data_IF_422323562703
#
_entry.id   IF_422323562703
#
_cell.length_a   1.000
_cell.length_b   1.000
_cell.length_c   1.000
_cell.angle_alpha   90.00
_cell.angle_beta   90.00
_cell.angle_gamma   90.00
#
_symmetry.space_group_name_H-M   'P 1'
#
loop_
_entity.id
_entity.type
_entity.pdbx_description
1 polymer ?
#
# COMPACT_ATOMS: atom_id res chain seq x y z
N UNK A 1 5.73 12.40 -18.69
CA UNK A 1 5.51 14.26 -18.90
C UNK A 1 6.30 14.25 -17.61
N UNK A 2 7.09 14.96 -17.47
CA UNK A 2 7.89 16.12 -16.63
C UNK A 2 7.02 17.56 -16.74
N UNK A 3 5.97 17.98 -15.11
CA UNK A 3 5.81 19.14 -15.05
C UNK A 3 6.81 20.08 -14.39
N UNK A 4 7.33 21.54 -15.05
CA UNK A 4 8.41 21.55 -14.10
C UNK A 4 7.66 23.17 -13.48
N UNK A 5 7.87 22.85 -12.02
CA UNK A 5 7.33 24.08 -11.12
C UNK A 5 8.85 24.69 -10.86
N UNK A 6 8.83 25.02 -11.78
CA UNK A 6 10.46 26.29 -11.45
C UNK A 6 10.04 27.73 -11.16
N UNK A 7 10.67 28.18 -10.02
CA UNK A 7 10.87 29.39 -9.88
C UNK A 7 11.18 30.29 -10.53
N UNK A 8 10.99 31.91 -11.36
CA UNK A 8 11.61 32.05 -12.26
C UNK A 8 12.93 32.69 -11.86
N UNK A 9 13.49 32.10 -12.57
CA UNK A 9 15.22 32.42 -13.16
C UNK A 9 15.77 31.07 -12.70
N UNK A 10 15.02 29.67 -12.32
CA UNK A 10 15.92 28.48 -12.05
C UNK A 10 14.78 27.59 -12.52
N UNK A 11 15.53 26.78 -13.72
CA UNK A 11 14.82 25.73 -13.41
C UNK A 11 16.00 24.38 -13.08
N UNK A 12 14.82 23.53 -13.02
CA UNK A 12 15.66 22.14 -12.19
C UNK A 12 16.32 21.69 -13.04
N UNK A 13 16.32 21.62 -14.04
CA UNK A 13 17.37 21.50 -15.07
C UNK A 13 19.15 21.85 -14.78
N UNK A 14 19.22 23.34 -13.96
CA UNK A 14 20.11 23.93 -13.90
C UNK A 14 20.72 23.98 -12.45
N UNK A 15 20.37 22.65 -11.96
CA UNK A 15 20.71 22.62 -10.46
C UNK A 15 21.66 21.20 -10.53
N UNK A 16 23.14 21.59 -10.72
CA UNK A 16 24.14 20.19 -10.52
C UNK A 16 23.49 19.25 -9.60
N UNK A 17 23.34 19.09 -8.26
CA UNK A 17 22.65 18.15 -7.26
C UNK A 17 21.63 17.18 -7.68
N UNK A 18 20.51 18.17 -8.87
CA UNK A 18 19.53 17.13 -9.17
C UNK A 18 19.84 16.23 -10.58
N UNK A 19 21.39 16.99 -11.44
CA UNK A 19 21.45 16.66 -12.38
C UNK A 19 22.30 15.32 -12.46
N UNK A 20 23.27 15.42 -11.05
CA UNK A 20 24.05 13.95 -10.65
C UNK A 20 23.31 13.24 -10.21
N UNK A 21 22.40 13.45 -9.34
CA UNK A 21 20.93 12.48 -9.06
C UNK A 21 20.43 11.64 -9.89
N UNK A 22 19.63 12.61 -10.81
CA UNK A 22 19.32 12.31 -12.17
C UNK A 22 20.22 11.14 -13.21
N UNK A 23 20.96 11.59 -13.26
CA UNK A 23 22.78 10.57 -13.74
C UNK A 23 22.55 8.83 -12.92
N UNK A 24 22.60 9.27 -12.30
CA UNK A 24 22.80 8.31 -10.93
C UNK A 24 21.47 7.44 -11.62
N UNK A 25 20.19 7.79 -11.23
CA UNK A 25 19.38 6.92 -11.97
C UNK A 25 19.65 5.87 -12.88
N UNK A 26 19.76 7.33 -13.95
CA UNK A 26 19.85 6.62 -15.36
C UNK A 26 21.06 5.50 -15.25
N UNK A 27 22.31 5.38 -14.53
CA UNK A 27 23.19 4.52 -14.23
C UNK A 27 22.58 3.18 -13.79
N UNK A 28 21.85 3.63 -12.60
CA UNK A 28 20.99 2.02 -11.93
C UNK A 28 20.39 1.50 -12.95
N UNK A 29 19.24 2.36 -13.98
CA UNK A 29 18.36 2.09 -14.77
C UNK A 29 19.11 1.05 -15.06
N UNK A 30 20.55 1.37 -16.70
CA UNK A 30 20.71 0.91 -17.33
C UNK A 30 21.57 -0.26 -16.68
N UNK A 31 21.58 -0.73 -15.49
CA UNK A 31 22.49 -1.89 -15.18
C UNK A 31 21.19 -2.66 -14.76
N UNK A 32 20.51 -2.23 -14.28
CA UNK A 32 18.69 -2.81 -14.40
C UNK A 32 18.30 -3.57 -15.50
N UNK A 33 18.21 -2.91 -16.39
CA UNK A 33 18.50 -3.28 -17.81
C UNK A 33 19.00 -4.35 -18.40
N UNK A 34 20.37 -4.36 -18.03
CA UNK A 34 21.58 -5.53 -18.48
C UNK A 34 21.24 -6.51 -17.49
N UNK A 35 20.74 -6.67 -16.59
CA UNK A 35 20.32 -7.56 -15.75
C UNK A 35 20.20 -8.79 -16.39
N UNK A 36 20.10 -9.89 -16.54
CA UNK A 36 19.52 -11.28 -17.01
C UNK A 36 18.53 -11.64 -16.57
N UNK A 37 18.52 -11.72 -14.71
CA UNK A 37 17.35 -11.52 -14.39
C UNK A 37 16.32 -10.80 -13.40
N UNK A 38 15.57 -10.36 -13.89
CA UNK A 38 14.44 -9.55 -14.04
C UNK A 38 12.83 -9.86 -12.91
N UNK A 39 13.20 -11.27 -12.71
CA UNK A 39 11.87 -11.44 -11.64
C UNK A 39 12.03 -10.72 -10.64
N UNK A 40 10.49 -10.32 -10.10
CA UNK A 40 10.23 -9.87 -8.99
C UNK A 40 10.76 -10.60 -7.50
N UNK A 41 11.82 -9.89 -6.73
CA UNK A 41 12.70 -10.02 -5.52
C UNK A 41 11.59 -9.65 -5.09
N UNK A 42 10.59 -9.04 -4.64
CA UNK A 42 9.98 -8.77 -3.84
C UNK A 42 9.10 -9.58 -2.72
N UNK A 43 9.46 -9.49 -1.53
CA UNK A 43 8.26 -10.44 -0.59
C UNK A 43 7.23 -10.03 -0.44
N UNK A 44 6.96 -8.83 -0.46
CA UNK A 44 5.44 -7.75 0.15
C UNK A 44 4.72 -7.48 -1.11
N UNK A 45 3.59 -7.49 -1.54
CA UNK A 45 2.71 -7.39 -2.42
C UNK A 45 2.40 -6.05 -1.28
N UNK A 46 2.08 -5.01 -2.11
CA UNK A 46 1.17 -3.84 -1.96
C UNK A 46 -0.17 -4.08 -2.32
N UNK A 47 -1.35 -3.59 -2.30
CA UNK A 47 -2.69 -3.38 -2.70
C UNK A 47 -3.18 -2.78 -2.56
N UNK A 48 -3.74 -1.46 -3.35
CA UNK A 48 -4.42 -0.44 -3.82
C UNK A 48 -5.47 -0.78 -4.38
N UNK A 49 -6.75 0.26 -3.67
CA UNK A 49 -8.19 -0.19 -4.62
C UNK A 49 -8.91 1.34 -5.25
N UNK A 50 -8.44 1.43 -6.39
CA UNK A 50 -8.90 2.90 -7.19
C UNK A 50 -10.49 2.96 -6.91
N UNK A 51 -11.22 2.26 -6.90
CA UNK A 51 -13.05 2.63 -6.82
C UNK A 51 -12.83 3.05 -5.20
N UNK A 52 -11.92 2.80 -4.50
CA UNK A 52 -12.21 3.28 -2.72
C UNK A 52 -12.08 4.37 -2.55
N UNK A 53 -11.61 5.18 -3.72
CA UNK A 53 -11.54 6.74 -3.10
C UNK A 53 -12.54 7.41 -3.89
N UNK A 54 -13.96 6.65 -4.40
CA UNK A 54 -14.89 7.18 -4.65
C UNK A 54 -16.00 7.28 -3.49
N UNK A 55 -15.68 6.32 -2.54
CA UNK A 55 -16.05 6.98 -0.99
C UNK A 55 -15.52 7.80 -0.02
N UNK A 56 -14.57 8.12 -0.34
CA UNK A 56 -13.88 9.28 0.23
C UNK A 56 -14.54 10.92 0.40
N UNK A 57 -15.06 11.15 -0.59
CA UNK A 57 -16.10 12.00 -0.97
C UNK A 57 -15.40 13.22 -0.93
N UNK A 58 -15.48 14.62 -1.16
CA UNK A 58 -15.25 15.42 -1.59
C UNK A 58 -13.30 16.25 -0.78
N UNK A 59 -13.18 15.47 -0.22
CA UNK A 59 -12.19 16.17 0.94
C UNK A 59 -10.82 15.59 0.81
N UNK A 60 -10.79 14.53 0.10
CA UNK A 60 -9.52 13.03 -0.19
C UNK A 60 -8.80 13.31 1.14
N UNK A 61 -9.53 13.15 2.41
CA UNK A 61 -8.56 13.57 3.22
C UNK A 61 -8.25 12.38 3.90
N UNK A 62 -8.38 10.93 3.50
CA UNK A 62 -7.81 10.12 3.39
C UNK A 62 -6.45 9.65 2.36
N UNK A 63 -6.75 9.42 1.00
CA UNK A 63 -5.53 8.94 -0.27
C UNK A 63 -4.19 9.37 0.51
N UNK A 64 -4.58 10.87 0.95
CA UNK A 64 -3.25 11.85 1.16
C UNK A 64 -2.30 10.48 2.62
N UNK A 65 -2.85 10.45 3.35
CA UNK A 65 -2.34 9.27 4.48
C UNK A 65 -1.89 8.06 4.29
N UNK A 66 -3.40 6.92 3.58
CA UNK A 66 -3.02 5.95 3.28
C UNK A 66 -2.00 5.20 1.97
N UNK A 67 -1.92 6.30 1.23
CA UNK A 67 -1.66 5.62 0.12
C UNK A 67 -0.43 6.59 -0.25
N UNK A 68 -0.30 8.27 -0.51
CA UNK A 68 0.49 8.72 -0.46
C UNK A 68 1.69 8.63 0.26
N UNK A 69 1.50 8.88 1.31
CA UNK A 69 2.71 9.23 2.81
C UNK A 69 2.91 7.63 2.89
N UNK A 70 2.17 6.79 2.82
CA UNK A 70 2.67 5.23 3.00
C UNK A 70 3.64 5.48 1.91
N UNK A 71 3.29 5.52 0.63
CA UNK A 71 4.49 4.66 -0.61
C UNK A 71 5.70 6.13 -0.44
N UNK A 72 5.59 7.55 -0.12
CA UNK A 72 6.61 8.23 -0.07
C UNK A 72 7.63 8.38 1.41
N UNK A 73 7.04 7.71 2.57
CA UNK A 73 7.77 7.87 3.55
C UNK A 73 7.57 6.75 4.40
N UNK A 74 6.72 5.95 4.51
CA UNK A 74 6.63 4.48 5.03
C UNK A 74 7.27 3.33 4.21
N UNK A 75 6.71 2.83 3.03
CA UNK A 75 7.34 2.04 2.34
C UNK A 75 8.60 2.19 2.40
N UNK A 76 8.96 3.37 1.37
CA UNK A 76 10.32 3.53 0.26
C UNK A 76 11.29 3.36 1.78
N UNK A 77 10.89 3.68 2.80
CA UNK A 77 11.50 3.84 4.01
C UNK A 77 12.36 2.28 4.66
N UNK A 78 11.67 1.36 4.26
CA UNK A 78 11.61 0.10 5.20
C UNK A 78 13.14 -0.81 4.79
N UNK A 79 13.76 -0.52 3.50
CA UNK A 79 14.18 -1.02 2.97
C UNK A 79 14.06 -1.98 1.99
N UNK A 80 12.89 -2.74 2.20
CA UNK A 80 12.46 -3.73 1.47
C UNK A 80 11.61 -3.72 0.35
N UNK A 81 12.14 -4.54 -0.66
CA UNK A 81 11.80 -4.46 -2.06
C UNK A 81 9.90 -4.56 -2.03
N UNK A 82 8.99 -4.17 -2.19
CA UNK A 82 7.51 -4.67 -2.74
C UNK A 82 7.32 -4.17 -4.06
N UNK A 83 6.52 -5.31 -4.71
CA UNK A 83 5.48 -4.91 -5.71
C UNK A 83 3.69 -4.54 -5.53
N UNK A 84 3.33 -3.72 -6.20
CA UNK A 84 2.35 -2.88 -5.94
C UNK A 84 1.31 -3.63 -7.18
N UNK A 85 -0.06 -3.96 -6.67
CA UNK A 85 -0.69 -4.41 -7.04
C UNK A 85 -2.36 -3.42 -7.18
N UNK A 86 -3.51 -3.65 -7.88
CA UNK A 86 -4.64 -3.23 -7.65
C UNK A 86 -5.31 -4.66 -7.03
N UNK A 87 -6.44 -3.87 -6.55
CA UNK A 87 -7.71 -5.03 -5.87
C UNK A 87 -7.91 -5.97 -6.95
N UNK A 88 -8.40 -5.49 -7.87
CA UNK A 88 -8.77 -5.89 -9.08
C UNK A 88 -8.07 -7.19 -9.97
N UNK A 89 -6.60 -7.00 -9.58
CA UNK A 89 -6.07 -7.97 -10.03
C UNK A 89 -5.02 -8.80 -9.12
N UNK A 90 -5.62 -9.23 -8.16
CA UNK A 90 -5.54 -10.68 -7.33
C UNK A 90 -5.68 -11.38 -7.56
N UNK A 91 -6.80 -11.98 -9.13
CA UNK A 91 -6.64 -13.25 -9.42
C UNK A 91 -5.41 -13.18 -10.36
N UNK A 92 -4.30 -12.47 -10.63
CA UNK A 92 -3.45 -12.15 -11.91
C UNK A 92 -2.36 -12.28 -11.10
N UNK A 93 -1.89 -11.96 -10.07
CA UNK A 93 -0.71 -12.25 -9.49
C UNK A 93 -0.17 -13.38 -9.48
N UNK A 94 1.48 -12.81 -10.57
CA UNK A 94 1.96 -14.09 -10.87
C UNK A 94 2.53 -15.15 -10.08
N UNK A 95 2.57 -14.92 -8.53
CA UNK A 95 3.39 -15.97 -7.33
C UNK A 95 2.43 -15.30 -6.11
N UNK A 96 2.65 -16.17 -4.89
CA UNK A 96 2.34 -15.77 -3.61
C UNK A 96 3.58 -14.87 -2.67
N UNK A 97 3.00 -14.45 -2.10
CA UNK A 97 3.93 -13.24 -1.41
C UNK A 97 3.87 -13.96 -0.02
N UNK A 98 4.96 -13.21 0.55
CA UNK A 98 5.30 -13.94 2.22
C UNK A 98 4.17 -12.73 3.06
N UNK A 99 4.24 -11.29 2.59
CA UNK A 99 3.29 -10.36 3.14
C UNK A 99 2.52 -9.85 2.06
N UNK A 100 1.24 -9.29 2.58
CA UNK A 100 -0.08 -8.33 1.80
C UNK A 100 -0.03 -7.45 2.36
N UNK A 101 0.03 -6.35 1.94
CA UNK A 101 -0.69 -4.78 2.82
C UNK A 101 -1.49 -4.54 2.06
N UNK A 102 -2.78 -4.37 2.45
CA UNK A 102 -3.78 -3.83 1.78
C UNK A 102 -3.67 -2.38 2.41
N UNK A 103 -3.95 -1.25 1.56
CA UNK A 103 -4.12 -0.09 2.04
C UNK A 103 -5.28 1.08 2.03
N UNK A 104 -6.31 0.73 0.91
CA UNK A 104 -7.57 1.52 0.61
C UNK A 104 -8.75 0.81 0.35
N UNK A 105 -8.64 -0.75 0.29
CA UNK A 105 -9.90 -1.84 0.23
C UNK A 105 -10.91 -1.24 1.06
N UNK A 106 -11.38 -0.58 0.45
CA UNK A 106 -12.84 0.06 1.65
C UNK A 106 -14.08 -0.99 1.58
N UNK A 107 -14.08 -0.86 -0.44
CA UNK A 107 -15.28 -1.34 -0.82
C UNK A 107 -14.47 -3.13 -1.27
N UNK A 108 -14.72 -4.00 -0.82
CA UNK A 108 -14.76 -5.62 -1.22
C UNK A 108 -15.15 -6.33 -1.68
N UNK A 109 -15.88 -6.56 -2.72
CA UNK A 109 -16.40 -7.34 -3.31
C UNK A 109 -17.08 -9.09 -2.97
N UNK A 110 -18.17 -9.56 -3.08
CA UNK A 110 -17.82 -10.93 -2.80
C UNK A 110 -17.19 -11.58 -3.61
N UNK A 111 -16.89 -11.33 -4.64
CA UNK A 111 -16.16 -12.17 -5.64
C UNK A 111 -14.09 -11.90 -4.78
N UNK A 112 -13.77 -10.70 -4.62
CA UNK A 112 -12.66 -10.06 -4.10
C UNK A 112 -12.22 -11.03 -2.80
N UNK A 113 -13.39 -10.94 -1.75
CA UNK A 113 -13.33 -11.68 -0.78
C UNK A 113 -12.67 -13.11 -1.31
N UNK A 114 -13.45 -14.05 -1.86
CA UNK A 114 -13.28 -15.45 -2.13
C UNK A 114 -11.72 -15.38 -2.72
N UNK A 115 -11.26 -14.43 -3.71
CA UNK A 115 -10.13 -14.81 -3.70
C UNK A 115 -8.88 -14.07 -2.61
N UNK A 116 -9.31 -13.23 -2.02
CA UNK A 116 -8.14 -13.06 -0.62
C UNK A 116 -8.06 -13.83 0.54
N UNK A 117 -9.51 -14.92 0.05
CA UNK A 117 -9.32 -16.38 1.31
C UNK A 117 -8.93 -17.14 0.91
N UNK A 118 -9.01 -17.35 -0.81
CA UNK A 118 -8.54 -18.92 -1.44
C UNK A 118 -6.87 -18.51 -1.80
N UNK A 119 -6.43 -17.44 -2.17
CA UNK A 119 -5.33 -17.03 -2.55
C UNK A 119 -4.27 -16.09 -1.58
N UNK A 120 -4.53 -15.12 -0.63
CA UNK A 120 -3.70 -14.57 -0.11
C UNK A 120 -3.75 -14.71 1.72
N UNK A 121 -4.83 -15.61 2.24
CA UNK A 121 -4.85 -15.49 3.51
C UNK A 121 -4.26 -17.48 3.52
N UNK A 122 -3.03 -17.78 3.18
CA UNK A 122 -2.68 -18.97 3.18
C UNK A 122 -1.59 -19.03 3.49
N UNK A 123 -1.27 -20.34 3.79
CA UNK A 123 0.20 -20.83 3.70
C UNK A 123 1.54 -19.70 4.80
N UNK A 124 0.61 -19.50 5.57
CA UNK A 124 1.28 -18.41 6.51
C UNK A 124 1.45 -17.19 6.34
N UNK A 125 1.33 -16.55 5.07
CA UNK A 125 1.14 -15.35 4.68
C UNK A 125 0.80 -13.94 5.72
N UNK A 126 1.55 -13.38 5.95
CA UNK A 126 1.19 -12.12 6.09
C UNK A 126 0.32 -11.33 6.11
N UNK A 127 -0.58 -10.85 6.41
CA UNK A 127 -1.61 -10.06 5.50
C UNK A 127 -1.78 -9.27 6.54
N UNK A 128 -1.58 -7.45 6.22
CA UNK A 128 -1.50 -6.54 7.09
C UNK A 128 -2.97 -5.86 6.48
N UNK A 129 -3.75 -5.09 6.93
CA UNK A 129 -4.56 -4.05 6.76
C UNK A 129 -4.64 -2.83 7.43
N UNK A 130 -4.31 -1.87 6.56
CA UNK A 130 -4.20 -0.24 6.72
C UNK A 130 -6.27 -0.11 7.14
N UNK A 131 -6.62 0.59 8.00
CA UNK A 131 -7.72 1.58 7.93
C UNK A 131 -8.69 0.44 7.47
N UNK A 132 -9.93 1.30 7.78
CA UNK A 132 -11.13 0.88 7.37
C UNK A 132 -11.34 -0.68 5.97
N UNK A 133 -10.38 -1.24 5.72
CA UNK A 133 -10.29 -2.42 4.55
C UNK A 133 -12.06 -3.31 4.70
N UNK A 134 -12.36 -3.77 3.72
CA UNK A 134 -13.98 -4.20 4.00
C UNK A 134 -14.62 -3.57 4.27
N UNK A 135 -14.72 -2.61 5.04
CA UNK A 135 -15.60 -1.86 5.45
C UNK A 135 -17.53 -1.55 5.20
N UNK A 136 -16.85 -1.54 3.56
CA UNK A 136 -18.25 -1.32 2.51
C UNK A 136 -18.36 -2.73 2.17
N UNK A 137 -19.52 -3.49 1.98
CA UNK A 137 -19.88 -4.21 1.03
C UNK A 137 -21.75 -4.07 0.40
N UNK A 138 -22.53 -4.22 0.78
CA UNK A 138 -23.64 -3.33 0.50
C UNK A 138 -24.16 -2.35 1.38
N UNK A 139 -23.64 -2.28 2.62
CA UNK A 139 -23.66 -1.66 3.59
C UNK A 139 -22.46 -1.10 3.93
N UNK A 140 -22.92 0.25 4.69
CA UNK A 140 -21.12 0.65 5.41
C UNK A 140 -21.06 -0.11 7.13
N UNK A 141 -20.73 -1.13 7.06
CA UNK A 141 -21.16 -1.56 8.92
C UNK A 141 -19.29 -2.50 9.35
N UNK A 142 -19.16 -2.39 10.74
CA UNK A 142 -17.84 -3.08 11.32
C UNK A 142 -17.76 -4.37 11.12
N UNK A 143 -18.80 -4.86 10.59
CA UNK A 143 -18.65 -6.11 10.87
C UNK A 143 -18.59 -6.97 9.46
N UNK A 144 -18.94 -6.07 8.79
CA UNK A 144 -18.31 -6.46 7.07
C UNK A 144 -16.74 -6.34 7.12
N UNK A 145 -15.87 -5.77 7.84
CA UNK A 145 -14.43 -5.94 8.51
C UNK A 145 -14.12 -7.02 9.52
N UNK A 146 -14.89 -7.16 10.60
CA UNK A 146 -14.59 -8.47 10.81
C UNK A 146 -14.71 -9.75 10.77
N UNK A 147 -15.56 -9.92 8.93
CA UNK A 147 -16.01 -10.94 8.39
C UNK A 147 -14.75 -11.12 7.57
N UNK A 148 -14.34 -10.08 6.71
CA UNK A 148 -12.88 -9.81 6.09
C UNK A 148 -12.31 -10.39 6.98
N UNK A 149 -11.61 -10.19 7.87
CA UNK A 149 -10.45 -10.03 8.81
C UNK A 149 -10.19 -10.92 9.35
N UNK A 150 -11.44 -11.51 10.07
CA UNK A 150 -11.30 -12.65 10.98
C UNK A 150 -11.02 -11.69 12.70
N UNK A 151 -11.13 -10.70 12.70
CA UNK A 151 -11.22 -9.67 14.19
C UNK A 151 -12.19 -8.92 14.25
N UNK A 152 -12.56 -9.48 15.69
CA UNK A 152 -13.68 -8.48 15.87
C UNK A 152 -13.76 -6.74 15.83
N UNK A 153 -14.71 -5.48 15.08
CA UNK A 153 -14.35 -4.27 14.82
C UNK A 153 -15.26 -3.90 15.55
N UNK A 154 -15.25 -2.87 16.12
CA UNK A 154 -16.41 -1.30 16.56
C UNK A 154 -15.79 -0.63 16.39
N UNK A 155 -16.76 0.82 16.14
CA UNK A 155 -16.69 1.83 15.60
C UNK A 155 -16.41 2.74 16.90
N UNK A 156 -16.01 3.37 17.08
CA UNK A 156 -15.78 4.84 18.13
C UNK A 156 -15.82 5.81 17.42
N UNK A 157 -17.17 6.66 17.31
CA UNK A 157 -17.37 7.78 16.52
C UNK A 157 -16.75 9.19 17.77
N UNK A 158 -16.23 8.73 18.66
CA UNK A 158 -15.30 9.87 19.78
C UNK A 158 -14.34 10.22 19.50
N UNK A 159 -13.53 8.93 18.89
CA UNK A 159 -12.30 9.05 19.00
C UNK A 159 -11.91 9.92 17.37
N UNK A 160 -10.72 10.93 18.10
CA UNK A 160 -10.71 12.16 16.84
C UNK A 160 -9.17 11.65 16.02
N UNK A 161 -8.23 10.79 16.68
CA UNK A 161 -7.27 10.34 15.99
C UNK A 161 -6.77 9.01 15.70
N UNK A 162 -6.34 8.84 14.38
CA UNK A 162 -5.90 7.50 13.90
C UNK A 162 -4.68 6.89 14.50
N UNK A 163 -4.38 6.70 15.67
CA UNK A 163 -3.13 6.16 16.87
C UNK A 163 -3.30 4.82 17.17
N UNK A 164 -2.34 4.04 16.38
CA UNK A 164 -2.29 2.55 17.37
C UNK A 164 -1.05 3.14 18.11
N UNK A 165 -1.46 2.14 19.59
CA UNK A 165 -0.89 2.12 20.65
C UNK A 165 -0.33 0.62 20.84
N UNK A 166 0.94 0.56 20.50
CA UNK A 166 1.12 -1.49 20.89
C UNK A 166 1.11 -1.14 22.89
N UNK A 167 0.71 -2.28 22.86
CA UNK A 167 0.28 -2.65 24.47
C UNK A 167 1.02 -3.21 25.43
N UNK A 168 2.35 -4.72 24.07
CA UNK A 168 2.68 -5.27 24.73
C UNK A 168 4.04 -5.87 23.25
N UNK A 169 4.98 -6.13 23.89
CA UNK A 169 6.36 -6.06 23.28
C UNK A 169 6.88 -7.69 23.14
N UNK A 170 5.57 -8.83 23.34
CA UNK A 170 5.66 -10.23 23.58
C UNK A 170 5.87 -10.98 21.83
N UNK A 171 5.32 -10.29 21.16
CA UNK A 171 5.04 -10.83 19.84
C UNK A 171 6.39 -10.77 18.97
N UNK A 172 7.05 -11.66 17.96
CA UNK A 172 7.92 -11.21 17.47
C UNK A 172 7.91 -10.59 16.36
N UNK A 173 6.89 -9.90 15.76
CA UNK A 173 6.71 -8.34 15.12
C UNK A 173 7.17 -7.11 16.41
N UNK A 174 6.84 -7.14 17.22
CA UNK A 174 7.14 -5.83 18.52
C UNK A 174 8.19 -6.43 18.90
N UNK A 175 9.13 -7.50 18.68
CA UNK A 175 10.54 -7.34 19.83
C UNK A 175 11.37 -6.98 19.09
N UNK A 176 12.53 -6.01 19.56
CA UNK A 176 13.93 -4.97 19.04
C UNK A 176 14.28 -6.47 18.33
#
# INVERSE_FOLDING_TARGET
WWADWAAPGRGPYDDPDIMAAVAKFVEVGTKSLACPDRSPAADLAVIIDEPSFLYEGLSRTLDWPLIYRQRHWGLSRTGAPYDLYLLDDLEKLPRPYRCYLFLNAFHVSAAQRKIIDSKICRDGALVAWSYMNGAISDTLHPDNMSDLIGMRFRWDMTAWSLNMLLTGFDHPITQD
#
